data_IF_277720884364
#
_entry.id   IF_277720884364
#
_cell.length_a   1.000
_cell.length_b   1.000
_cell.length_c   1.000
_cell.angle_alpha   90.00
_cell.angle_beta   90.00
_cell.angle_gamma   90.00
#
_symmetry.space_group_name_H-M   'P 1'
#
loop_
_entity.id
_entity.type
_entity.pdbx_description
1 polymer ?
#
# COMPACT_ATOMS: atom_id res chain seq x y z
N UNK A 1 5.38 0.26 -11.49
CA UNK A 1 6.21 -1.27 -11.16
C UNK A 1 5.28 -2.41 -10.67
N UNK A 2 4.81 -3.34 -11.05
CA UNK A 2 4.23 -4.67 -10.53
C UNK A 2 5.39 -5.76 -9.57
N UNK A 3 5.32 -5.86 -8.03
CA UNK A 3 5.96 -6.98 -7.64
C UNK A 3 4.76 -8.20 -6.80
N UNK A 4 5.51 -9.49 -7.00
CA UNK A 4 5.34 -10.81 -6.10
C UNK A 4 5.97 -10.47 -4.75
N UNK A 5 4.85 -10.81 -3.52
CA UNK A 5 5.91 -11.15 -2.60
C UNK A 5 6.30 -12.99 -2.16
N UNK A 6 7.03 -12.88 -1.19
CA UNK A 6 7.42 -14.28 -1.04
C UNK A 6 6.00 -14.58 0.35
N UNK A 7 5.87 -14.02 1.22
CA UNK A 7 4.53 -14.19 1.85
C UNK A 7 3.25 -14.16 0.90
N UNK A 8 2.56 -15.44 0.81
CA UNK A 8 1.06 -15.63 0.71
C UNK A 8 0.00 -15.09 1.34
N UNK A 9 -1.15 -14.19 0.35
CA UNK A 9 -2.45 -13.68 1.34
C UNK A 9 -3.44 -15.09 1.59
N UNK A 10 -4.72 -14.40 2.72
CA UNK A 10 -5.44 -15.71 2.63
C UNK A 10 -5.50 -16.59 2.11
N UNK A 11 -6.21 -16.28 0.71
CA UNK A 11 -6.24 -16.78 -0.50
C UNK A 11 -5.36 -18.15 -0.90
N UNK A 12 -4.05 -17.82 -0.67
CA UNK A 12 -2.95 -18.95 -0.93
C UNK A 12 -2.10 -18.09 -1.73
N UNK A 13 -2.36 -17.11 -2.56
CA UNK A 13 -1.68 -16.83 -3.66
C UNK A 13 -0.69 -15.93 -3.00
N UNK A 14 0.45 -15.62 -3.83
CA UNK A 14 1.39 -14.10 -3.45
C UNK A 14 0.79 -13.03 -3.42
N UNK A 15 0.62 -11.71 -2.22
CA UNK A 15 0.50 -11.00 -2.66
C UNK A 15 1.39 -9.97 -4.02
N UNK A 16 0.40 -9.25 -4.41
CA UNK A 16 1.01 -8.57 -5.59
C UNK A 16 0.90 -6.56 -5.07
N UNK A 17 2.23 -6.07 -5.31
CA UNK A 17 2.33 -4.81 -5.21
C UNK A 17 2.43 -3.62 -6.64
N UNK A 18 1.66 -2.93 -6.68
CA UNK A 18 1.51 -1.86 -7.75
C UNK A 18 2.27 -0.50 -7.27
N UNK A 19 3.20 -0.80 -7.73
CA UNK A 19 3.57 0.93 -7.84
C UNK A 19 3.93 1.68 -8.65
N UNK A 20 2.97 3.25 -8.39
CA UNK A 20 2.73 4.33 -9.31
C UNK A 20 3.03 5.36 -9.45
N UNK A 21 3.43 6.12 -10.37
CA UNK A 21 4.29 7.58 -10.25
C UNK A 21 3.46 8.39 -10.88
N UNK A 22 2.96 9.30 -10.92
CA UNK A 22 3.19 10.32 -11.51
C UNK A 22 4.20 11.80 -11.89
N UNK A 23 3.48 12.20 -12.70
CA UNK A 23 4.25 13.48 -13.53
C UNK A 23 4.66 14.69 -12.03
N UNK A 24 4.00 14.89 -11.15
CA UNK A 24 4.03 15.92 -9.91
C UNK A 24 5.47 15.04 -8.71
N UNK A 25 5.94 13.62 -9.38
CA UNK A 25 6.91 13.15 -8.55
C UNK A 25 6.13 12.50 -7.03
N UNK A 26 4.37 12.49 -7.20
CA UNK A 26 3.97 11.29 -6.22
C UNK A 26 4.46 9.92 -6.44
N UNK A 27 4.71 8.81 -5.17
CA UNK A 27 4.78 7.66 -5.57
C UNK A 27 3.96 7.06 -4.35
N UNK A 28 2.92 6.23 -5.33
CA UNK A 28 1.93 5.12 -4.51
C UNK A 28 2.05 3.81 -4.37
N UNK A 29 1.95 3.09 -3.61
CA UNK A 29 2.11 1.51 -3.51
C UNK A 29 0.56 0.60 -3.10
N UNK A 30 0.28 0.26 -4.13
CA UNK A 30 -1.11 -0.63 -3.53
C UNK A 30 -1.05 -2.06 -3.87
N UNK A 31 -1.44 -2.84 -2.52
CA UNK A 31 -1.55 -4.58 -2.46
C UNK A 31 -3.20 -4.92 -3.18
N UNK A 32 -2.94 -5.41 -4.37
CA UNK A 32 -4.27 -6.57 -4.68
C UNK A 32 -5.08 -6.71 -3.30
N UNK A 33 -4.88 -7.68 -2.13
CA UNK A 33 -5.53 -7.98 -1.22
C UNK A 33 -6.21 -6.81 -0.51
N UNK A 34 -7.41 -6.33 -0.56
CA UNK A 34 -8.13 -5.38 -0.23
C UNK A 34 -8.17 -3.85 -0.76
N UNK A 35 -7.30 -4.44 -1.82
CA UNK A 35 -7.17 -3.01 -2.67
C UNK A 35 -6.68 -2.04 -1.86
N UNK A 36 -5.67 -2.34 -1.10
CA UNK A 36 -5.24 -1.71 -0.16
C UNK A 36 -4.08 -0.36 -0.20
N UNK A 37 -4.26 0.58 -0.24
CA UNK A 37 -3.33 1.65 0.17
C UNK A 37 -2.13 1.85 0.59
N UNK A 38 -0.87 0.95 0.19
CA UNK A 38 -0.15 0.80 1.32
C UNK A 38 0.95 1.78 1.50
N UNK A 39 1.21 2.89 0.85
CA UNK A 39 2.33 3.60 0.87
C UNK A 39 2.06 4.90 -0.07
N UNK A 40 2.07 6.21 0.17
CA UNK A 40 2.14 7.57 -0.61
C UNK A 40 2.70 8.89 0.11
N UNK A 41 3.70 8.66 -1.32
CA UNK A 41 5.11 9.47 -0.92
C UNK A 41 4.69 10.84 -1.45
N UNK A 42 5.04 12.02 -0.55
CA UNK A 42 4.54 13.29 -1.61
C UNK A 42 5.63 13.81 -1.18
N UNK A 43 5.66 14.66 -2.72
CA UNK A 43 6.90 15.89 -2.38
C UNK A 43 6.04 17.10 -1.80
N UNK A 44 6.97 17.71 -0.69
CA UNK A 44 6.97 18.53 -0.61
C UNK A 44 7.19 20.07 -0.65
N UNK A 45 7.06 21.06 -0.56
CA UNK A 45 7.33 22.49 -0.82
C UNK A 45 8.69 22.82 -1.06
N UNK A 46 9.33 22.28 0.43
CA UNK A 46 10.38 22.23 0.60
C UNK A 46 11.78 21.33 0.51
N UNK A 47 11.34 20.55 -0.89
CA UNK A 47 12.05 19.07 -1.41
C UNK A 47 12.09 18.05 -1.22
N UNK A 48 11.60 17.72 0.21
CA UNK A 48 11.38 17.37 1.18
C UNK A 48 10.31 16.13 0.44
N UNK A 49 10.60 14.78 0.88
CA UNK A 49 9.24 13.79 0.41
C UNK A 49 8.86 13.05 1.67
N UNK A 50 7.43 12.81 2.02
CA UNK A 50 6.62 12.52 3.14
C UNK A 50 5.89 11.22 2.78
N UNK A 51 6.52 10.36 3.74
CA UNK A 51 5.68 9.13 4.11
C UNK A 51 3.69 10.15 4.61
N UNK A 52 2.94 9.84 4.06
CA UNK A 52 1.33 10.52 4.01
C UNK A 52 0.64 9.70 5.08
N UNK A 53 1.02 7.84 4.81
CA UNK A 53 -0.02 7.07 5.44
C UNK A 53 0.06 6.98 6.77
N UNK A 54 -0.16 6.19 7.61
CA UNK A 54 -0.27 5.28 8.36
C UNK A 54 -0.49 4.27 7.98
N UNK A 55 0.45 2.86 8.19
CA UNK A 55 0.45 1.55 7.60
C UNK A 55 1.37 0.59 9.02
N UNK A 56 1.62 -0.79 8.27
CA UNK A 56 2.06 -1.82 8.81
C UNK A 56 3.27 -2.03 8.19
N UNK A 57 4.51 -2.25 8.89
CA UNK A 57 5.52 -2.35 8.50
C UNK A 57 5.87 -3.68 7.13
N UNK A 58 5.14 -4.45 7.20
CA UNK A 58 4.73 -5.28 5.83
C UNK A 58 3.14 -5.97 5.77
N UNK A 59 3.20 -6.63 4.18
CA UNK A 59 1.63 -6.60 3.37
C UNK A 59 1.40 -7.59 4.92
N UNK A 60 2.31 -8.76 4.96
CA UNK A 60 2.02 -9.64 6.02
C UNK A 60 0.87 -9.07 7.14
N UNK A 61 1.18 -8.28 7.85
CA UNK A 61 0.33 -7.69 9.38
C UNK A 61 -1.20 -6.77 8.90
N UNK A 62 -0.98 -6.69 7.41
CA UNK A 62 -2.16 -5.98 7.19
C UNK A 62 -3.74 -6.77 8.09
N UNK A 63 -3.74 -8.07 7.45
CA UNK A 63 -4.72 -9.19 7.81
C UNK A 63 -5.16 -9.02 9.46
N UNK A 64 -3.77 -8.46 9.98
CA UNK A 64 -4.12 -8.38 11.63
C UNK A 64 -4.51 -7.12 12.51
N UNK A 65 -4.15 -6.04 11.84
CA UNK A 65 -4.45 -5.07 12.41
C UNK A 65 -5.96 -4.74 12.25
N UNK A 66 -6.65 -3.92 13.28
CA UNK A 66 -7.46 -3.82 13.48
C UNK A 66 -8.58 -2.25 12.62
N UNK A 67 -7.77 -1.17 12.19
CA UNK A 67 -7.55 -0.65 12.02
C UNK A 67 -8.53 -0.05 10.49
N UNK A 68 -8.18 -0.96 9.92
CA UNK A 68 -8.98 -1.01 8.37
C UNK A 68 -7.88 0.07 7.53
N UNK A 69 -6.90 -0.04 7.30
CA UNK A 69 -5.42 1.08 7.02
C UNK A 69 -5.19 0.85 5.82
N UNK A 70 -5.84 1.70 5.28
CA UNK A 70 -5.41 2.11 3.84
C UNK A 70 -6.36 1.07 2.82
N UNK A 71 -7.49 0.54 3.55
CA UNK A 71 -7.96 -1.12 3.07
C UNK A 71 -9.46 -0.12 2.08
N UNK A 72 -9.68 -1.01 1.03
CA UNK A 72 -11.04 -0.50 -0.20
C UNK A 72 -12.04 -1.05 0.68
N UNK A 73 -12.78 -0.38 1.36
CA UNK A 73 -14.00 -1.02 2.56
C UNK A 73 -15.04 -0.95 1.44
N UNK A 74 -15.96 -2.25 1.47
CA UNK A 74 -17.18 -2.51 1.04
C UNK A 74 -17.61 -4.34 1.58
N UNK A 75 -19.37 -4.54 0.85
CA UNK A 75 -19.99 -3.44 0.96
C UNK A 75 -20.88 -2.31 1.85
N UNK A 76 -20.92 -2.90 3.00
CA UNK A 76 -20.93 -2.28 4.29
C UNK A 76 -20.35 -2.32 5.48
#
# INVERSE_FOLDING_TARGET
MLNETPALAPDGQPYRLLTLRNSAGMVVTLMDWGATLLSARIPLSDGSVREALLGCASPEHYPEQTSFLGASIGRY
#
